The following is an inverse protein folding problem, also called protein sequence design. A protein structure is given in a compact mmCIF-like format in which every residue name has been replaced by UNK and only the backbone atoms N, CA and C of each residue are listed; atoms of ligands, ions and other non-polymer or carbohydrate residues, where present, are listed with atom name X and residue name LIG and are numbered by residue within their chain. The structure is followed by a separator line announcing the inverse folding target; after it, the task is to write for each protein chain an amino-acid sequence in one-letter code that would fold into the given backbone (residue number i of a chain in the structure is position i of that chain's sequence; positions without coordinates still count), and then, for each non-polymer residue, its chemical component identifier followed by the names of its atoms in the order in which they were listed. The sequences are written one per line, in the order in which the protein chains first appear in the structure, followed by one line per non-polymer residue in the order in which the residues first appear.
data_IF_883470336809
#
_entry.id   IF_883470336809
#
_cell.length_a   1.000
_cell.length_b   1.000
_cell.length_c   1.000
_cell.angle_alpha   90.00
_cell.angle_beta   90.00
_cell.angle_gamma   90.00
#
_symmetry.space_group_name_H-M   'P 1'
#
loop_
_entity.id
_entity.type
_entity.pdbx_description
1 polymer ?
#
# COMPACT_ATOMS: atom_id res chain seq x y z
N UNK A 1 -2.84 -6.53 -24.41
CA UNK A 1 -3.64 -6.25 -22.89
C UNK A 1 -3.72 -5.30 -22.36
N UNK A 2 -4.62 -4.13 -21.75
CA UNK A 2 -4.51 -3.70 -21.29
C UNK A 2 -3.55 -3.32 -19.85
N UNK A 3 -2.74 -2.96 -19.41
CA UNK A 3 -2.34 -2.70 -18.35
C UNK A 3 -2.77 -1.24 -17.69
N UNK A 4 -4.04 -2.37 -16.85
CA UNK A 4 -4.62 -0.92 -16.56
C UNK A 4 -3.96 -1.14 -14.67
N UNK A 5 -3.33 -0.04 -14.77
CA UNK A 5 -3.49 0.53 -13.33
C UNK A 5 -4.30 1.22 -12.57
N UNK A 6 -4.56 0.97 -10.63
CA UNK A 6 -5.39 1.79 -10.37
C UNK A 6 -4.68 1.92 -9.13
N UNK A 7 -5.47 2.96 -8.15
CA UNK A 7 -5.19 3.38 -7.66
C UNK A 7 -5.62 3.00 -6.05
N UNK A 8 -5.33 2.30 -4.93
CA UNK A 8 -5.83 1.72 -4.63
C UNK A 8 -6.18 2.15 -2.84
N UNK A 9 -6.58 2.34 -2.08
CA UNK A 9 -6.24 2.28 -0.56
C UNK A 9 -6.99 1.34 0.47
N UNK A 10 -5.81 1.06 0.90
CA UNK A 10 -5.58 0.40 1.98
C UNK A 10 -6.16 0.74 3.34
N UNK A 11 -6.88 0.90 3.98
CA UNK A 11 -7.70 1.29 5.46
C UNK A 11 -6.97 0.22 6.15
N UNK A 12 -6.50 0.91 7.03
CA UNK A 12 -5.66 -0.46 7.82
C UNK A 12 -4.75 -1.15 7.24
N UNK A 13 -3.48 -0.69 6.47
CA UNK A 13 -2.95 -0.98 5.71
C UNK A 13 -1.22 -1.09 6.73
N UNK A 14 -1.37 -0.69 7.64
CA UNK A 14 -0.49 -0.94 8.65
C UNK A 14 -0.36 -2.00 9.25
N UNK A 15 -1.14 -2.65 9.16
CA UNK A 15 -1.27 -4.03 10.11
C UNK A 15 -0.81 -5.20 9.32
N UNK A 16 -0.41 -6.19 9.36
CA UNK A 16 -0.26 -7.57 8.91
C UNK A 16 -0.48 -7.74 7.59
N UNK A 17 -1.59 -7.77 7.77
CA UNK A 17 -2.90 -8.36 6.83
C UNK A 17 -2.85 -7.53 5.20
N UNK A 18 -3.09 -6.12 5.93
CA UNK A 18 -3.39 -5.21 5.13
C UNK A 18 -2.41 -4.71 4.24
N UNK A 19 -0.89 -4.70 5.10
CA UNK A 19 0.56 -4.44 4.12
C UNK A 19 0.69 -5.55 3.27
N UNK A 20 0.42 -6.57 3.57
CA UNK A 20 0.52 -7.83 2.85
C UNK A 20 -0.20 -8.06 1.71
N UNK A 21 -1.24 -7.24 1.22
CA UNK A 21 -2.26 -6.94 0.21
C UNK A 21 -1.96 -5.55 -0.62
N UNK A 22 -1.20 -4.96 -0.13
CA UNK A 22 -0.85 -2.69 -0.42
C UNK A 22 0.44 -3.55 -1.30
N UNK A 23 1.42 -4.94 -0.86
CA UNK A 23 2.71 -4.85 -1.21
C UNK A 23 2.26 -5.57 -2.66
N UNK A 24 1.45 -6.88 -2.06
CA UNK A 24 1.35 -7.51 -4.00
C UNK A 24 0.87 -6.77 -5.57
N UNK A 25 -0.48 -5.41 -4.49
CA UNK A 25 -0.37 -5.00 -5.50
C UNK A 25 0.51 -3.72 -6.20
N UNK A 26 0.96 -3.15 -5.31
CA UNK A 26 2.04 -2.61 -5.42
C UNK A 26 3.09 -2.94 -6.81
N UNK A 27 3.32 -4.03 -6.09
CA UNK A 27 4.19 -5.13 -7.09
C UNK A 27 3.41 -5.52 -8.43
N UNK A 28 2.41 -5.71 -8.68
CA UNK A 28 1.87 -5.56 -9.53
C UNK A 28 1.45 -4.13 -10.30
N UNK A 29 2.05 -3.56 -9.94
CA UNK A 29 2.60 -1.76 -10.85
C UNK A 29 0.88 -1.15 -10.29
N UNK A 30 0.58 -1.16 -9.63
CA UNK A 30 -0.99 -0.40 -8.87
C UNK A 30 -0.65 0.70 -8.21
N UNK A 31 -1.07 1.69 -7.95
CA UNK A 31 -0.88 2.71 -6.97
C UNK A 31 -1.93 2.08 -5.47
N UNK A 32 -0.36 3.21 -4.76
CA UNK A 32 -1.17 2.38 -3.05
C UNK A 32 -1.25 3.98 -1.91
N UNK A 33 -2.45 3.60 -1.65
CA UNK A 33 -2.42 4.62 -0.06
C UNK A 33 -2.92 3.54 0.74
N UNK A 34 -1.90 3.59 1.62
CA UNK A 34 -1.76 3.33 3.25
C UNK A 34 -2.54 4.61 4.06
N UNK A 35 -3.69 3.76 4.57
CA UNK A 35 -4.66 4.29 5.57
C UNK A 35 -4.25 3.82 7.01
N UNK A 36 -3.50 5.04 8.16
CA UNK A 36 -4.05 4.52 9.41
C UNK A 36 -5.16 5.65 10.41
N UNK A 37 -5.34 4.93 11.33
CA UNK A 37 -6.12 6.00 12.84
C UNK A 37 -5.10 7.02 13.09
N UNK A 38 -3.36 6.62 12.67
CA UNK A 38 -2.47 7.62 13.18
C UNK A 38 -1.91 7.86 11.79
N UNK A 39 -1.37 8.82 11.73
CA UNK A 39 -0.63 9.65 10.49
C UNK A 39 0.91 9.19 10.06
N UNK A 40 1.55 9.12 11.32
CA UNK A 40 2.80 8.61 11.66
C UNK A 40 2.75 7.18 11.19
N UNK A 41 2.33 6.35 11.75
CA UNK A 41 1.44 4.91 11.45
C UNK A 41 1.51 4.76 9.82
N UNK A 42 0.67 5.69 9.15
CA UNK A 42 0.65 5.64 7.62
C UNK A 42 1.50 5.75 6.64
N UNK A 43 2.25 6.84 7.23
CA UNK A 43 4.11 7.36 6.95
C UNK A 43 4.97 6.61 6.92
N UNK A 44 5.05 5.41 7.90
CA UNK A 44 6.11 4.43 7.63
C UNK A 44 5.57 3.42 7.20
N UNK A 45 4.16 3.27 7.25
CA UNK A 45 3.81 2.15 6.31
C UNK A 45 4.15 2.39 4.87
N UNK A 46 3.91 3.74 4.12
CA UNK A 46 3.96 3.89 3.27
C UNK A 46 5.98 3.97 2.66
N UNK A 47 6.34 4.43 3.72
CA UNK A 47 7.88 4.38 3.30
C UNK A 47 8.24 2.64 3.10
N UNK A 48 7.85 2.01 3.94
CA UNK A 48 8.11 0.50 3.70
C UNK A 48 7.52 0.13 2.97
N UNK A 49 6.54 0.28 2.11
CA UNK A 49 6.02 -0.19 1.01
C UNK A 49 6.50 0.46 -0.42
N UNK A 50 7.70 1.53 0.06
CA UNK A 50 7.88 2.04 -1.60
C UNK A 50 9.54 1.68 -1.47
N UNK A 51 9.92 1.40 -0.25
CA UNK A 51 11.69 0.48 0.00
C UNK A 51 11.40 -1.23 -0.77
N UNK A 52 10.27 -1.76 -1.09
CA UNK A 52 9.94 -2.95 -0.87
C UNK A 52 9.29 -3.99 -2.35
N UNK A 53 8.70 -2.56 -2.69
CA UNK A 53 8.03 -2.80 -4.57
C UNK A 53 8.57 -1.95 -5.55
#
# INVERSE_FOLDING_TARGET
MLNKKYSIAVIGGTGALGFGLALRWAMSGHEIVIGSRAQESADKGAQRLAALA
#
